data_IF_820108970721
#
_entry.id   IF_820108970721
#
_cell.length_a   1.000
_cell.length_b   1.000
_cell.length_c   1.000
_cell.angle_alpha   90.00
_cell.angle_beta   90.00
_cell.angle_gamma   90.00
#
_symmetry.space_group_name_H-M   'P 1'
#
loop_
_entity.id
_entity.type
_entity.pdbx_description
1 polymer ?
#
# COMPACT_ATOMS: atom_id res chain seq x y z
N UNK A 1 -17.81 -1.33 -1.14
CA UNK A 1 -17.12 -1.54 -2.66
C UNK A 1 -16.38 -0.26 -2.69
N UNK A 2 -14.79 0.17 -2.42
CA UNK A 2 -14.42 1.51 -2.04
C UNK A 2 -14.42 1.67 -4.05
N UNK A 3 -14.14 2.90 -4.41
CA UNK A 3 -13.62 3.10 -5.58
C UNK A 3 -12.09 3.09 -5.43
N UNK A 4 -11.67 2.49 -6.21
CA UNK A 4 -10.10 2.25 -6.94
C UNK A 4 -9.69 3.24 -7.67
N UNK A 5 -8.63 4.33 -7.03
CA UNK A 5 -8.07 5.55 -7.49
C UNK A 5 -6.89 5.31 -8.14
N UNK A 6 -6.33 4.39 -8.10
CA UNK A 6 -5.15 3.88 -8.87
C UNK A 6 -4.98 2.44 -8.95
N UNK A 7 -4.64 1.84 -10.14
CA UNK A 7 -4.00 0.33 -10.58
C UNK A 7 -2.82 0.35 -11.57
N UNK A 8 -2.10 0.04 -10.66
CA UNK A 8 -0.55 -0.27 -11.59
C UNK A 8 0.08 -2.16 -11.19
N UNK A 9 0.45 -2.54 -12.27
CA UNK A 9 1.14 -3.94 -11.76
C UNK A 9 0.57 -5.11 -11.63
N UNK A 10 -1.47 -4.72 -11.61
CA UNK A 10 -2.12 -5.72 -10.45
C UNK A 10 -2.15 -5.30 -9.10
N UNK A 11 -1.62 -4.13 -8.63
CA UNK A 11 -1.79 -3.54 -7.95
C UNK A 11 -2.78 -2.14 -7.60
N UNK A 12 -3.90 -2.51 -6.99
CA UNK A 12 -5.26 -1.53 -6.48
C UNK A 12 -5.24 -0.66 -5.02
N UNK A 13 -4.94 0.54 -5.73
CA UNK A 13 -4.94 1.55 -4.82
C UNK A 13 -6.53 2.32 -4.30
N UNK A 14 -6.87 2.38 -3.18
CA UNK A 14 -8.26 2.85 -2.73
C UNK A 14 -8.20 3.35 -1.22
N UNK A 15 -8.92 4.17 -0.83
CA UNK A 15 -9.07 4.54 0.29
C UNK A 15 -10.32 3.88 1.27
N UNK A 16 -10.65 3.57 2.26
CA UNK A 16 -11.39 3.12 2.99
C UNK A 16 -12.25 4.44 3.46
N UNK A 17 -13.58 4.93 3.37
CA UNK A 17 -14.55 5.50 3.82
C UNK A 17 -14.62 6.15 5.04
N UNK A 18 -14.53 4.71 5.63
CA UNK A 18 -14.52 4.74 7.13
C UNK A 18 -13.72 4.47 8.15
N UNK A 19 -12.23 5.01 7.99
CA UNK A 19 -11.02 4.11 8.14
C UNK A 19 -10.75 5.58 8.42
N UNK A 20 -10.23 5.87 9.97
CA UNK A 20 -9.34 7.44 10.65
C UNK A 20 -9.22 8.55 9.88
N UNK A 21 -9.24 9.42 10.54
CA UNK A 21 -9.17 10.99 9.93
C UNK A 21 -7.99 11.31 9.36
N UNK A 22 -6.54 10.37 9.84
CA UNK A 22 -5.43 10.46 9.15
C UNK A 22 -5.35 10.20 7.84
N UNK A 23 -4.85 10.73 6.77
CA UNK A 23 -4.84 9.99 5.41
C UNK A 23 -3.81 9.43 5.33
N UNK A 24 -4.59 8.15 4.57
CA UNK A 24 -3.53 6.69 4.61
C UNK A 24 -4.43 6.47 3.30
N UNK A 25 -3.66 5.46 2.23
CA UNK A 25 -3.88 4.79 1.06
C UNK A 25 -3.81 3.06 0.97
N UNK A 26 -4.67 2.25 1.07
CA UNK A 26 -4.73 0.84 1.01
C UNK A 26 -3.96 0.38 -0.30
N UNK A 27 -3.18 -0.40 -0.70
CA UNK A 27 -2.65 -0.93 -1.79
C UNK A 27 -3.03 -2.12 -1.52
N UNK A 28 -3.56 -3.09 -2.64
CA UNK A 28 -4.15 -4.74 -2.43
C UNK A 28 -3.52 -4.95 -3.76
N UNK A 29 -2.69 -6.21 -3.83
CA UNK A 29 -2.11 -7.04 -5.27
C UNK A 29 -2.43 -8.66 -4.74
N UNK A 30 -2.79 -9.09 -5.84
CA UNK A 30 -2.83 -10.30 -5.73
C UNK A 30 -2.30 -11.41 -4.47
N UNK A 31 -0.92 -10.95 -4.09
CA UNK A 31 0.13 -11.26 -3.17
C UNK A 31 -0.47 -10.94 -1.94
N UNK A 32 -0.84 -9.51 -1.96
CA UNK A 32 -1.34 -9.55 0.06
C UNK A 32 -1.52 -7.60 -0.41
N UNK A 33 -1.35 -7.21 0.85
CA UNK A 33 -2.46 -5.62 1.06
C UNK A 33 -0.97 -5.15 1.93
N UNK A 34 -1.27 -3.63 1.59
CA UNK A 34 -0.46 -2.62 2.74
C UNK A 34 -0.92 -1.85 2.80
N UNK A 35 -0.86 -1.11 4.24
CA UNK A 35 -1.69 0.13 4.11
C UNK A 35 -0.23 1.49 4.42
N UNK A 36 -0.12 2.81 3.64
CA UNK A 36 0.76 3.46 3.64
C UNK A 36 -0.02 4.99 4.51
N UNK A 37 0.62 5.77 5.15
CA UNK A 37 0.53 6.71 5.67
C UNK A 37 0.96 7.92 4.59
N UNK A 38 -0.03 8.85 4.62
CA UNK A 38 0.44 9.56 3.64
C UNK A 38 1.44 11.06 4.25
N UNK A 39 0.78 11.39 5.50
CA UNK A 39 0.94 11.90 5.95
C UNK A 39 1.86 11.82 7.78
N UNK A 40 2.75 12.57 8.28
CA UNK A 40 3.65 13.53 7.88
C UNK A 40 4.80 13.08 6.40
N UNK A 41 4.86 11.99 6.61
CA UNK A 41 5.65 11.40 5.52
C UNK A 41 5.46 9.95 5.20
N UNK A 42 5.56 9.36 4.01
CA UNK A 42 4.74 8.33 3.35
C UNK A 42 5.63 7.14 4.11
N UNK A 43 4.57 6.85 4.71
CA UNK A 43 5.25 5.66 5.74
C UNK A 43 4.39 4.10 5.41
N UNK A 44 5.23 3.10 5.37
CA UNK A 44 4.69 1.54 5.89
C UNK A 44 3.96 1.77 6.99
N UNK A 45 2.66 1.47 7.24
CA UNK A 45 1.55 1.47 8.50
C UNK A 45 1.25 0.13 8.64
N UNK A 46 1.29 -1.26 7.78
CA UNK A 46 0.81 -2.47 7.90
C UNK A 46 1.26 -2.75 6.76
N UNK A 47 1.70 -3.96 6.84
CA UNK A 47 1.74 -4.56 5.67
C UNK A 47 1.37 -6.16 6.20
N UNK A 48 0.28 -6.97 4.98
CA UNK A 48 0.00 -8.18 5.70
C UNK A 48 -0.01 -8.58 3.87
N UNK A 49 1.00 -9.68 4.36
CA UNK A 49 1.37 -10.89 3.37
C UNK A 49 2.60 -10.41 2.07
N UNK A 50 2.42 -9.02 2.08
CA UNK A 50 3.55 -8.49 1.29
C UNK A 50 5.22 -9.25 1.99
N UNK A 51 5.82 -10.84 1.02
CA UNK A 51 6.85 -11.49 2.17
C UNK A 51 8.22 -9.88 1.54
N UNK A 52 8.63 -9.90 2.54
CA UNK A 52 9.89 -9.10 3.15
C UNK A 52 10.60 -8.88 1.89
N UNK A 53 10.97 -9.38 1.26
CA UNK A 53 12.06 -9.88 0.34
C UNK A 53 11.60 -9.42 -1.02
N UNK A 54 10.54 -8.23 -1.50
CA UNK A 54 10.43 -8.05 -2.71
C UNK A 54 11.26 -6.08 -2.63
N UNK A 55 11.22 -5.65 -1.59
CA UNK A 55 11.92 -4.20 -1.29
C UNK A 55 13.27 -4.12 -1.40
N UNK A 56 13.84 -4.99 -1.28
CA UNK A 56 15.78 -5.17 -1.42
C UNK A 56 15.80 -6.01 -2.48
N UNK A 57 16.00 -5.50 -3.68
CA UNK A 57 16.99 -5.96 -4.67
C UNK A 57 17.60 -4.91 -5.57
N UNK A 58 17.53 -3.69 -5.54
CA UNK A 58 18.33 -2.69 -5.75
C UNK A 58 19.70 -2.15 -5.63
N UNK A 59 20.39 -3.35 -5.30
CA UNK A 59 22.15 -2.59 -5.16
C UNK A 59 23.29 -3.87 -5.68
N UNK A 60 23.65 -3.44 -7.17
CA UNK A 60 25.07 -3.28 -6.89
C UNK A 60 25.77 -4.50 -7.01
N UNK A 61 25.85 -5.18 -7.89
CA UNK A 61 27.87 -5.51 -8.49
C UNK A 61 27.51 -6.40 -9.07
#
# INVERSE_FOLDING_TARGET
MSPTVFKENGIKYFFFSKEEDRMHIHALSADGEAKFWLEPEIELAKNHRYARKQLKKSNHS
#
